data_IF_293776706253
#
_entry.id   IF_293776706253
#
_cell.length_a   1.000
_cell.length_b   1.000
_cell.length_c   1.000
_cell.angle_alpha   90.00
_cell.angle_beta   90.00
_cell.angle_gamma   90.00
#
_symmetry.space_group_name_H-M   'P 1'
#
loop_
_entity.id
_entity.type
_entity.pdbx_description
1 polymer ?
#
# COMPACT_ATOMS: atom_id res chain seq x y z
N UNK A 1 6.33 -1.24 7.03
CA UNK A 1 5.54 -1.89 7.51
C UNK A 1 5.23 -2.87 6.71
N UNK A 2 4.92 -4.14 7.62
CA UNK A 2 4.65 -5.55 6.57
C UNK A 2 3.40 -5.95 6.80
N UNK A 3 2.96 -6.30 5.74
CA UNK A 3 1.46 -7.41 5.92
C UNK A 3 1.40 -9.05 5.57
N UNK A 4 1.72 -9.44 6.19
CA UNK A 4 1.44 -11.11 5.83
C UNK A 4 0.12 -11.42 4.77
N UNK A 5 0.36 -11.64 3.44
CA UNK A 5 -0.93 -12.26 2.32
C UNK A 5 -0.07 -13.35 1.44
N UNK A 6 -0.95 -14.03 1.26
CA UNK A 6 -0.95 -14.91 0.00
C UNK A 6 -0.74 -14.01 -1.17
N UNK A 7 -0.34 -14.69 -2.21
CA UNK A 7 -0.12 -14.23 -3.74
C UNK A 7 -1.37 -14.06 -4.32
N UNK A 8 -2.62 -14.83 -4.30
CA UNK A 8 -4.19 -14.57 -4.28
C UNK A 8 -4.69 -13.69 -3.69
N UNK A 9 -4.48 -13.45 -2.10
CA UNK A 9 -4.65 -12.47 -1.79
C UNK A 9 -4.22 -11.11 -1.97
N UNK A 10 -3.10 -10.72 -2.27
CA UNK A 10 -2.01 -10.06 -2.78
C UNK A 10 -3.05 -9.65 -4.66
N UNK A 11 -3.29 -10.19 -4.91
CA UNK A 11 -3.62 -10.43 -6.58
C UNK A 11 -4.87 -9.39 -6.86
N UNK A 12 -5.94 -10.03 -5.70
CA UNK A 12 -7.24 -9.79 -5.25
C UNK A 12 -7.17 -8.08 -4.75
N UNK A 13 -6.25 -7.96 -3.76
CA UNK A 13 -6.56 -6.59 -3.31
C UNK A 13 -5.68 -5.67 -3.75
N UNK A 14 -4.53 -6.07 -5.23
CA UNK A 14 -3.76 -5.05 -5.86
C UNK A 14 -5.67 -4.78 -6.94
N UNK A 15 -6.36 -5.43 -7.50
CA UNK A 15 -7.45 -5.50 -8.04
C UNK A 15 -8.25 -4.59 -7.42
N UNK A 16 -8.48 -4.73 -6.12
CA UNK A 16 -9.70 -4.01 -5.13
C UNK A 16 -9.31 -2.40 -5.27
N UNK A 17 -7.98 -2.27 -4.98
CA UNK A 17 -7.49 -1.04 -4.94
C UNK A 17 -7.50 0.05 -6.17
N UNK A 18 -7.44 -1.09 -6.92
CA UNK A 18 -7.77 -0.16 -8.31
C UNK A 18 -8.18 0.24 -8.61
N UNK A 19 -10.02 -0.79 -8.28
CA UNK A 19 -11.06 -0.38 -8.43
C UNK A 19 -11.73 0.48 -7.56
N UNK A 20 -11.72 0.50 -6.21
CA UNK A 20 -12.15 1.62 -5.18
C UNK A 20 -11.66 2.33 -5.00
N UNK A 21 -9.85 2.59 -5.02
CA UNK A 21 -9.03 3.57 -4.77
C UNK A 21 -8.48 4.61 -5.89
N UNK A 22 -8.56 3.48 -6.89
CA UNK A 22 -7.39 4.18 -8.08
C UNK A 22 -5.88 4.22 -7.64
N UNK A 23 -5.77 2.94 -6.68
CA UNK A 23 -4.46 2.38 -6.55
C UNK A 23 -4.16 1.46 -7.12
N UNK A 24 -3.02 1.55 -8.59
CA UNK A 24 -2.70 0.51 -9.20
C UNK A 24 -1.32 -0.29 -8.71
N UNK A 25 -1.61 -1.20 -8.26
CA UNK A 25 -0.01 -2.39 -7.68
C UNK A 25 0.02 -3.07 -8.84
N UNK A 26 0.89 -2.78 -9.66
CA UNK A 26 2.21 -3.51 -10.83
C UNK A 26 3.11 -4.29 -10.49
N UNK A 27 2.86 -5.81 -10.96
CA UNK A 27 4.11 -6.45 -10.60
C UNK A 27 4.03 -6.42 -8.95
N UNK A 28 5.23 -7.27 -8.09
CA UNK A 28 5.16 -7.33 -7.20
C UNK A 28 6.35 -6.27 -6.32
N UNK A 29 6.32 -5.20 -7.03
CA UNK A 29 7.42 -3.71 -6.23
C UNK A 29 6.88 -2.48 -6.99
N UNK A 30 6.50 -1.76 -6.61
CA UNK A 30 6.24 -0.38 -6.95
C UNK A 30 6.43 0.48 -5.88
N UNK A 31 5.52 1.68 -6.76
CA UNK A 31 4.80 3.28 -6.00
C UNK A 31 3.67 3.40 -5.47
N UNK A 32 2.99 3.24 -4.75
CA UNK A 32 1.85 4.15 -4.58
C UNK A 32 2.03 5.44 -4.30
N UNK A 33 1.33 6.63 -4.80
CA UNK A 33 1.03 7.96 -4.61
C UNK A 33 -0.51 8.54 -4.58
N UNK A 34 -0.84 8.83 -3.41
CA UNK A 34 -2.05 9.25 -3.21
C UNK A 34 -2.18 10.18 -2.06
N UNK A 35 -3.32 11.04 -2.27
CA UNK A 35 -3.28 12.51 -1.20
C UNK A 35 -1.92 12.66 -0.77
N UNK A 36 -0.93 13.13 -1.51
CA UNK A 36 0.41 13.50 -1.24
C UNK A 36 1.04 12.71 -0.56
N UNK A 37 0.82 11.35 -0.33
CA UNK A 37 1.74 10.52 0.24
C UNK A 37 1.70 9.52 -1.00
N UNK A 38 3.29 9.21 -1.05
CA UNK A 38 3.87 8.35 -1.52
C UNK A 38 4.52 7.78 -0.92
N UNK A 39 4.63 6.08 -1.24
CA UNK A 39 4.83 4.89 -0.68
C UNK A 39 5.52 3.98 -1.58
N UNK A 40 6.64 3.12 -1.20
CA UNK A 40 7.12 2.19 -2.04
C UNK A 40 6.28 0.71 -1.47
N UNK A 41 5.85 -0.25 -2.16
CA UNK A 41 5.39 -1.32 -2.01
C UNK A 41 6.25 -2.87 -2.65
N UNK A 42 6.79 -3.90 -1.73
CA UNK A 42 7.55 -4.57 -2.28
C UNK A 42 6.91 -6.14 -1.72
N UNK A 43 6.22 -6.84 -2.66
CA UNK A 43 5.37 -8.00 -2.21
C UNK A 43 6.92 -9.31 -2.20
N UNK A 44 6.69 -9.83 -1.58
CA UNK A 44 8.48 -10.84 -1.30
C UNK A 44 7.81 -12.25 -0.17
N UNK A 45 8.17 -13.42 -0.47
CA UNK A 45 8.00 -13.96 -0.04
C UNK A 45 6.63 -14.45 1.30
N UNK A 46 5.97 -14.32 0.88
CA UNK A 46 4.32 -14.04 1.06
C UNK A 46 3.56 -13.04 2.20
N UNK A 47 4.61 -11.81 2.01
CA UNK A 47 4.47 -10.59 2.54
C UNK A 47 4.36 -9.39 1.92
N UNK A 48 3.53 -8.58 1.52
CA UNK A 48 3.84 -7.04 1.63
C UNK A 48 3.97 -6.40 2.21
N UNK A 49 5.49 -5.92 2.02
CA UNK A 49 6.15 -4.67 2.81
C UNK A 49 5.76 -3.43 1.65
N UNK A 50 5.81 -2.21 2.68
CA UNK A 50 5.23 -0.96 2.58
C UNK A 50 5.75 0.18 3.25
N UNK A 51 6.77 1.32 2.33
CA UNK A 51 7.30 2.44 2.92
C UNK A 51 7.27 3.44 2.74
N UNK A 52 6.95 4.37 3.38
CA UNK A 52 6.73 5.99 2.94
C UNK A 52 8.02 6.39 2.43
N UNK A 53 7.45 7.01 1.45
CA UNK A 53 8.78 7.90 0.87
C UNK A 53 8.99 9.08 0.92
N UNK A 54 7.36 9.84 1.10
CA UNK A 54 6.98 11.00 0.85
C UNK A 54 5.79 11.10 1.29
N UNK A 55 5.87 12.11 2.38
CA UNK A 55 4.68 12.66 3.00
C UNK A 55 4.76 14.24 3.24
N UNK A 56 3.35 14.54 3.16
CA UNK A 56 2.63 16.09 3.60
C UNK A 56 3.29 16.24 5.03
N UNK A 57 4.39 17.47 5.02
CA UNK A 57 4.85 18.39 6.39
C UNK A 57 4.14 18.05 7.62
N UNK A 58 2.68 18.51 7.13
CA UNK A 58 1.56 18.61 8.00
C UNK A 58 1.47 17.23 8.66
N UNK A 59 1.43 16.01 8.13
CA UNK A 59 0.91 14.68 8.29
C UNK A 59 1.68 14.42 9.12
N UNK A 60 1.19 13.61 10.10
CA UNK A 60 2.36 12.77 11.00
C UNK A 60 2.99 10.86 9.79
N UNK A 61 3.95 10.36 10.54
CA UNK A 61 4.21 9.61 10.13
C UNK A 61 2.53 8.40 10.29
N UNK A 62 2.41 8.42 11.33
CA UNK A 62 1.71 7.52 12.27
C UNK A 62 0.36 7.46 11.15
N UNK A 63 -0.44 8.63 11.05
CA UNK A 63 -0.99 8.90 10.42
C UNK A 63 -1.46 8.42 8.90
N UNK A 64 -0.03 8.56 8.06
CA UNK A 64 0.34 7.97 6.83
C UNK A 64 0.25 6.27 7.10
N UNK A 65 0.80 5.83 8.08
CA UNK A 65 1.08 4.22 7.99
C UNK A 65 -0.54 4.18 8.25
N UNK A 66 -1.22 4.77 9.18
CA UNK A 66 -2.71 4.27 9.10
C UNK A 66 -3.73 3.94 7.93
N UNK A 67 -3.47 5.26 7.47
CA UNK A 67 -4.09 5.24 6.16
C UNK A 67 -3.55 4.52 5.20
N UNK A 68 -2.20 3.75 5.29
CA UNK A 68 -1.67 2.74 4.19
C UNK A 68 -2.37 1.30 4.61
N UNK A 69 -2.25 0.97 5.97
CA UNK A 69 -2.79 0.35 6.75
C UNK A 69 -4.47 -0.07 6.45
N UNK A 70 -5.04 1.09 5.82
CA UNK A 70 -6.95 1.35 6.25
C UNK A 70 -6.50 1.03 4.60
N UNK A 71 -5.64 1.18 3.30
CA UNK A 71 -6.07 0.82 2.06
C UNK A 71 -6.00 -0.20 1.85
N UNK A 72 -4.87 -1.49 2.73
CA UNK A 72 -4.42 -2.40 2.12
C UNK A 72 -5.32 -3.53 3.33
N UNK A 73 -5.71 -3.38 4.45
CA UNK A 73 -5.98 -4.20 5.46
C UNK A 73 -7.95 -3.76 5.19
N UNK A 74 -8.35 -2.65 5.14
CA UNK A 74 -9.60 -2.54 5.10
C UNK A 74 -10.47 -3.18 4.08
N UNK A 75 -10.89 -3.85 4.14
CA UNK A 75 -12.26 -4.81 3.02
C UNK A 75 -13.24 -4.14 2.88
#
# INVERSE_FOLDING_TARGET
>A
MEFPMSAEEFAAKAKQLAETQGITLTGNQGKISRSGVTASYLYEAGKLKVEILEKPFFVSTDYCEEQLRNWIQKS
#
